data_IF_048103110215
#
_entry.id   IF_048103110215
#
_cell.length_a   1.000
_cell.length_b   1.000
_cell.length_c   1.000
_cell.angle_alpha   90.00
_cell.angle_beta   90.00
_cell.angle_gamma   90.00
#
_symmetry.space_group_name_H-M   'P 1'
#
loop_
_entity.id
_entity.type
_entity.pdbx_description
1 polymer ?
#
# COMPACT_ATOMS: atom_id res chain seq x y z
N UNK A 1 12.25 -37.57 -29.71
CA UNK A 1 12.05 -36.83 -28.74
C UNK A 1 11.60 -35.45 -28.70
N UNK A 2 11.38 -34.66 -29.90
CA UNK A 2 10.71 -33.26 -30.16
C UNK A 2 9.34 -33.38 -30.80
N UNK A 3 8.54 -35.12 -31.17
CA UNK A 3 7.31 -35.16 -31.26
C UNK A 3 6.91 -35.97 -30.48
N UNK A 4 7.32 -36.37 -29.46
CA UNK A 4 6.71 -37.22 -27.94
C UNK A 4 6.25 -35.99 -27.36
N UNK A 5 6.96 -34.73 -27.13
CA UNK A 5 6.65 -33.47 -26.61
C UNK A 5 5.37 -33.02 -26.65
N UNK A 6 5.05 -32.59 -28.27
CA UNK A 6 3.77 -32.41 -28.88
C UNK A 6 3.03 -32.97 -28.57
N UNK A 7 2.93 -34.46 -28.82
CA UNK A 7 1.70 -35.30 -28.45
C UNK A 7 1.10 -35.30 -26.90
N UNK A 8 2.05 -35.27 -25.80
CA UNK A 8 1.73 -34.64 -24.82
C UNK A 8 0.83 -33.11 -24.41
N UNK A 9 1.57 -32.02 -25.40
CA UNK A 9 0.95 -31.07 -24.88
C UNK A 9 -0.48 -30.99 -25.25
N UNK A 10 -0.86 -31.76 -26.41
CA UNK A 10 -2.25 -31.91 -27.35
C UNK A 10 -2.83 -32.70 -26.40
N UNK A 11 -2.65 -33.29 -25.79
CA UNK A 11 -3.68 -34.54 -24.68
C UNK A 11 -4.14 -33.62 -23.58
N UNK A 12 -3.16 -32.93 -23.14
CA UNK A 12 -3.46 -32.16 -21.65
C UNK A 12 -4.35 -30.80 -22.43
N UNK A 13 -4.20 -30.25 -23.60
CA UNK A 13 -5.34 -29.51 -23.89
C UNK A 13 -6.62 -29.92 -23.82
N UNK A 14 -7.11 -30.97 -24.72
CA UNK A 14 -7.97 -31.89 -25.20
C UNK A 14 -8.47 -31.89 -23.57
N UNK A 15 -7.80 -32.88 -22.64
CA UNK A 15 -8.35 -32.84 -20.66
C UNK A 15 -9.12 -31.71 -20.21
N UNK A 16 -8.05 -30.73 -20.60
CA UNK A 16 -8.81 -29.41 -20.02
C UNK A 16 -10.23 -29.10 -20.84
N UNK A 17 -10.53 -29.27 -21.97
CA UNK A 17 -11.60 -28.88 -22.64
C UNK A 17 -12.33 -29.68 -22.31
N UNK A 18 -12.37 -31.03 -21.65
CA UNK A 18 -13.35 -31.74 -21.69
C UNK A 18 -14.16 -31.37 -19.92
N UNK A 19 -13.20 -31.49 -18.96
CA UNK A 19 -14.08 -31.24 -17.38
C UNK A 19 -14.51 -29.40 -17.33
N UNK A 20 -14.38 -28.80 -18.74
CA UNK A 20 -15.42 -27.48 -18.78
C UNK A 20 -16.66 -27.50 -19.86
N UNK A 21 -17.04 -29.06 -20.27
CA UNK A 21 -18.23 -29.36 -20.98
C UNK A 21 -19.16 -30.28 -20.51
N UNK A 22 -19.05 -30.70 -19.01
CA UNK A 22 -20.40 -31.47 -18.63
C UNK A 22 -20.48 -31.20 -17.30
N UNK A 23 -21.27 -30.10 -17.31
CA UNK A 23 -22.08 -29.89 -15.77
C UNK A 23 -23.16 -28.79 -16.32
N UNK A 24 -24.01 -28.94 -17.67
CA UNK A 24 -25.16 -28.25 -17.30
C UNK A 24 -26.05 -29.50 -18.11
N UNK A 25 -27.78 -28.95 -18.00
CA UNK A 25 -28.50 -29.93 -18.06
C UNK A 25 -28.82 -31.21 -17.91
N UNK A 26 -29.66 -31.87 -16.77
CA UNK A 26 -30.85 -32.63 -16.82
C UNK A 26 -31.51 -31.75 -15.45
N UNK A 27 -32.42 -31.49 -15.88
CA UNK A 27 -34.28 -31.85 -15.59
C UNK A 27 -34.55 -31.19 -13.88
N UNK A 28 -34.84 -30.08 -13.79
CA UNK A 28 -36.48 -30.12 -13.23
C UNK A 28 -36.95 -28.16 -13.11
N UNK A 29 -37.56 -28.25 -14.44
CA UNK A 29 -38.68 -27.41 -13.99
C UNK A 29 -40.04 -27.70 -13.60
N UNK A 30 -40.16 -27.90 -12.37
CA UNK A 30 -41.58 -27.63 -12.14
C UNK A 30 -42.07 -27.53 -10.47
N UNK A 31 -42.37 -26.01 -10.45
CA UNK A 31 -43.24 -25.56 -9.01
C UNK A 31 -42.96 -25.93 -7.77
N UNK A 32 -42.60 -24.86 -7.42
CA UNK A 32 -42.52 -24.61 -5.76
C UNK A 32 -42.95 -23.24 -5.89
N UNK A 33 -44.27 -22.65 -5.59
CA UNK A 33 -44.57 -21.30 -4.86
C UNK A 33 -43.94 -20.73 -3.68
N UNK A 34 -44.08 -19.62 -3.86
CA UNK A 34 -43.92 -18.71 -3.06
C UNK A 34 -44.21 -19.23 -1.24
N UNK A 35 -42.81 -19.43 -0.64
CA UNK A 35 -42.54 -19.21 0.56
C UNK A 35 -41.20 -18.12 1.11
N UNK A 36 -41.71 -17.57 1.64
CA UNK A 36 -40.86 -16.82 2.27
C UNK A 36 -39.36 -17.22 2.87
N UNK A 37 -38.17 -15.72 2.40
CA UNK A 37 -36.99 -16.18 2.49
C UNK A 37 -36.64 -14.59 3.22
N UNK A 38 -37.19 -14.67 4.27
CA UNK A 38 -36.64 -13.86 6.00
C UNK A 38 -36.10 -15.24 6.42
N UNK A 39 -34.31 -14.96 6.48
CA UNK A 39 -33.58 -15.81 7.23
C UNK A 39 -32.31 -15.25 6.78
N UNK A 40 -31.91 -14.88 8.58
CA UNK A 40 -30.85 -13.68 8.59
C UNK A 40 -29.34 -15.31 8.35
N UNK A 41 -28.89 -15.83 7.08
CA UNK A 41 -27.58 -16.08 7.11
C UNK A 41 -26.63 -15.79 7.53
N UNK A 42 -26.16 -16.17 8.95
CA UNK A 42 -25.19 -15.57 8.97
C UNK A 42 -23.90 -16.31 8.04
N UNK A 43 -23.17 -15.46 7.66
CA UNK A 43 -21.75 -16.02 6.72
C UNK A 43 -20.97 -16.83 7.33
N UNK A 44 -20.68 -17.93 7.51
CA UNK A 44 -19.33 -18.23 8.23
C UNK A 44 -17.99 -17.98 7.33
N UNK A 45 -17.55 -17.20 8.22
CA UNK A 45 -16.05 -16.66 7.86
C UNK A 45 -14.97 -18.39 7.15
N UNK A 46 -15.51 -19.40 7.77
CA UNK A 46 -14.68 -20.78 7.47
C UNK A 46 -15.17 -21.42 5.99
N UNK A 47 -16.81 -21.07 5.86
CA UNK A 47 -17.02 -21.63 4.68
C UNK A 47 -16.31 -20.60 3.28
N UNK A 48 -15.50 -20.80 2.98
CA UNK A 48 -14.76 -20.27 1.47
C UNK A 48 -15.68 -20.97 0.10
N UNK A 49 -17.04 -20.73 0.28
CA UNK A 49 -18.26 -21.01 -1.08
C UNK A 49 -17.01 -19.93 -2.05
N UNK A 50 -16.43 -20.40 -2.68
CA UNK A 50 -15.79 -19.92 -3.84
C UNK A 50 -16.65 -18.88 -4.78
N UNK A 51 -17.70 -18.80 -4.69
CA UNK A 51 -18.42 -17.40 -5.56
C UNK A 51 -18.28 -16.12 -4.92
N UNK A 52 -18.90 -16.28 -3.76
CA UNK A 52 -19.40 -14.46 -3.14
C UNK A 52 -18.51 -13.80 -2.69
N UNK A 53 -16.90 -14.32 -2.90
CA UNK A 53 -15.98 -12.97 -2.64
C UNK A 53 -15.23 -12.53 -3.61
N UNK A 54 -15.28 -12.92 -5.01
CA UNK A 54 -14.92 -12.58 -6.09
C UNK A 54 -16.14 -11.79 -6.86
N UNK A 55 -17.11 -11.66 -7.12
CA UNK A 55 -18.36 -10.89 -7.40
C UNK A 55 -19.47 -10.86 -5.89
N UNK A 56 -19.68 -9.40 -5.32
CA UNK A 56 -20.20 -9.97 -4.04
C UNK A 56 -21.68 -9.46 -5.32
N UNK A 57 -22.06 -9.43 -6.16
CA UNK A 57 -23.10 -9.00 -7.12
C UNK A 57 -23.52 -10.19 -7.61
N UNK A 58 -23.42 -10.55 -8.57
CA UNK A 58 -22.85 -11.86 -9.18
C UNK A 58 -24.79 -12.76 -9.02
N UNK A 59 -24.72 -13.27 -7.65
CA UNK A 59 -25.94 -14.04 -7.32
C UNK A 59 -27.20 -13.01 -6.93
N UNK A 60 -27.44 -11.64 -7.44
CA UNK A 60 -28.25 -11.05 -6.78
C UNK A 60 -29.48 -10.93 -8.30
N UNK A 61 -30.82 -11.29 -8.31
CA UNK A 61 -31.03 -10.95 -9.54
C UNK A 61 -31.48 -9.68 -10.06
N UNK A 62 -31.18 -9.57 -11.29
CA UNK A 62 -31.61 -7.75 -12.16
C UNK A 62 -32.58 -7.15 -11.14
N UNK A 63 -33.35 -7.45 -10.70
CA UNK A 63 -35.07 -6.49 -10.40
C UNK A 63 -34.19 -6.38 -8.94
N UNK A 64 -34.04 -6.90 -8.33
CA UNK A 64 -33.50 -6.45 -6.94
C UNK A 64 -32.32 -5.68 -6.98
N UNK A 65 -31.20 -5.91 -7.73
CA UNK A 65 -30.38 -5.20 -7.78
C UNK A 65 -30.68 -3.46 -8.30
N UNK A 66 -31.69 -3.40 -8.93
CA UNK A 66 -31.76 -2.68 -8.82
C UNK A 66 -32.67 -1.41 -8.62
N UNK A 67 -33.28 -1.72 -7.72
CA UNK A 67 -34.32 -1.66 -6.32
C UNK A 67 -33.15 -1.23 -5.30
N UNK A 68 -32.33 -1.75 -5.03
CA UNK A 68 -31.12 -1.56 -4.09
C UNK A 68 -30.46 -0.43 -4.73
N UNK A 69 -29.85 -0.27 -5.85
CA UNK A 69 -29.24 0.64 -6.04
C UNK A 69 -30.02 1.82 -5.85
N UNK A 70 -31.17 2.27 -6.40
CA UNK A 70 -31.87 3.28 -6.45
C UNK A 70 -32.46 3.21 -4.65
N UNK A 71 -32.52 2.39 -4.26
CA UNK A 71 -32.82 2.82 -2.13
C UNK A 71 -31.53 3.13 -2.12
N UNK A 72 -30.05 2.88 -2.26
CA UNK A 72 -28.54 3.48 -2.29
C UNK A 72 -28.67 4.69 -2.49
N UNK A 73 -29.19 4.89 -3.70
CA UNK A 73 -29.05 6.51 -4.35
C UNK A 73 -30.03 7.58 -3.26
N UNK A 74 -31.50 7.11 -3.50
CA UNK A 74 -32.27 7.79 -2.10
C UNK A 74 -31.30 8.33 -1.21
N UNK A 75 -31.26 6.87 -0.30
CA UNK A 75 -30.55 7.48 0.98
C UNK A 75 -29.49 7.86 1.27
N UNK A 76 -28.90 8.01 0.38
CA UNK A 76 -26.92 8.81 0.17
C UNK A 76 -27.40 10.63 -0.45
N UNK A 77 -28.31 10.83 -1.02
CA UNK A 77 -28.76 11.67 -2.03
C UNK A 77 -28.07 11.92 -3.49
N UNK A 78 -28.10 10.59 -3.55
CA UNK A 78 -27.22 10.51 -5.29
C UNK A 78 -28.18 10.34 -6.95
N UNK A 79 -29.39 11.06 -6.58
CA UNK A 79 -29.86 10.74 -7.09
C UNK A 79 -30.34 11.33 -9.08
N UNK A 80 -29.10 12.32 -8.44
CA UNK A 80 -28.52 12.91 -10.14
C UNK A 80 -27.86 12.02 -10.76
N UNK A 81 -26.74 10.88 -9.93
CA UNK A 81 -26.51 9.79 -11.15
C UNK A 81 -26.73 8.76 -10.83
N UNK A 82 -28.28 8.22 -10.36
CA UNK A 82 -28.88 7.29 -10.75
C UNK A 82 -29.11 6.16 -11.84
N UNK A 83 -29.37 7.16 -13.45
CA UNK A 83 -28.67 6.24 -14.21
C UNK A 83 -27.18 5.48 -14.53
N UNK A 84 -26.04 6.57 -14.26
CA UNK A 84 -25.13 5.71 -13.79
C UNK A 84 -25.28 4.89 -12.86
N UNK A 85 -25.80 4.94 -11.78
CA UNK A 85 -25.56 3.48 -10.88
C UNK A 85 -26.10 2.89 -11.47
N UNK A 86 -27.19 2.62 -12.38
CA UNK A 86 -27.91 1.24 -12.05
C UNK A 86 -27.13 0.85 -13.37
N UNK A 87 -26.58 1.31 -14.50
CA UNK A 87 -25.88 1.01 -15.39
C UNK A 87 -24.32 0.63 -14.60
N UNK A 88 -23.88 1.14 -13.93
CA UNK A 88 -22.90 0.69 -13.43
C UNK A 88 -22.83 -0.40 -12.47
N UNK A 89 -23.96 -0.59 -11.92
CA UNK A 89 -24.11 -1.82 -10.82
C UNK A 89 -24.21 -3.42 -12.33
N UNK A 90 -24.84 -3.27 -13.34
CA UNK A 90 -25.49 -4.09 -14.37
C UNK A 90 -24.00 -4.68 -14.58
N UNK A 91 -23.07 -3.41 -14.82
CA UNK A 91 -21.35 -3.97 -15.25
C UNK A 91 -20.46 -4.60 -14.10
N UNK A 92 -20.94 -3.93 -13.07
CA UNK A 92 -20.67 -4.54 -12.12
C UNK A 92 -20.64 -6.12 -11.81
N UNK A 93 -22.40 -6.34 -11.79
CA UNK A 93 -22.69 -7.51 -11.53
C UNK A 93 -22.21 -8.51 -12.73
N UNK A 94 -22.00 -8.54 -14.13
CA UNK A 94 -21.48 -9.23 -14.94
C UNK A 94 -20.25 -8.65 -16.08
N UNK A 95 -19.14 -8.44 -15.43
CA UNK A 95 -17.94 -7.54 -16.12
C UNK A 95 -17.81 -8.38 -17.65
N UNK A 96 -17.78 -9.89 -17.81
CA UNK A 96 -17.80 -10.50 -18.89
C UNK A 96 -18.91 -9.99 -20.43
N UNK A 97 -20.18 -9.82 -19.50
CA UNK A 97 -20.96 -9.11 -20.81
C UNK A 97 -21.41 -7.85 -20.58
N UNK A 98 -20.64 -7.06 -20.26
CA UNK A 98 -20.87 -5.51 -19.97
C UNK A 98 -21.62 -5.09 -21.34
N UNK A 99 -21.25 -5.82 -22.62
CA UNK A 99 -21.71 -5.01 -24.25
C UNK A 99 -23.19 -4.81 -23.94
N UNK A 100 -24.22 -5.93 -23.47
CA UNK A 100 -25.18 -6.60 -23.17
C UNK A 100 -26.49 -6.00 -22.41
N UNK A 101 -25.66 -4.58 -21.46
CA UNK A 101 -26.21 -3.93 -20.49
C UNK A 101 -27.43 -3.06 -21.20
N UNK A 102 -28.70 -3.08 -20.67
CA UNK A 102 -29.43 -2.31 -21.52
C UNK A 102 -29.24 -0.84 -20.95
N UNK A 103 -29.41 0.27 -22.01
CA UNK A 103 -29.13 1.60 -21.88
C UNK A 103 -27.53 2.15 -22.19
N UNK A 104 -26.84 0.87 -22.39
CA UNK A 104 -25.49 1.92 -22.14
C UNK A 104 -25.15 1.96 -23.77
N UNK A 105 -24.39 3.21 -23.83
CA UNK A 105 -24.18 4.00 -24.97
C UNK A 105 -23.00 3.55 -25.17
N UNK A 106 -22.79 3.76 -26.84
CA UNK A 106 -21.39 3.04 -27.48
C UNK A 106 -20.17 3.69 -26.85
N UNK A 107 -20.10 4.90 -26.81
CA UNK A 107 -19.04 5.83 -26.25
C UNK A 107 -19.08 5.04 -24.57
N UNK A 108 -19.60 4.57 -23.86
CA UNK A 108 -19.78 4.01 -22.28
C UNK A 108 -18.98 2.57 -22.67
N UNK A 109 -19.21 2.07 -23.57
CA UNK A 109 -18.85 0.70 -23.96
C UNK A 109 -17.44 0.52 -24.55
N UNK A 110 -17.19 1.76 -25.52
CA UNK A 110 -15.59 1.95 -25.67
C UNK A 110 -14.76 1.95 -24.78
N UNK A 111 -15.34 2.71 -23.72
CA UNK A 111 -14.52 3.62 -22.13
C UNK A 111 -14.11 1.88 -21.12
N UNK A 112 -14.97 1.40 -21.63
CA UNK A 112 -14.88 0.20 -21.00
C UNK A 112 -13.76 -0.92 -21.32
N UNK A 113 -14.03 -0.78 -22.52
CA UNK A 113 -13.16 -1.86 -23.42
C UNK A 113 -11.67 -1.51 -23.19
N UNK A 114 -11.47 -0.01 -23.53
CA UNK A 114 -10.64 0.70 -23.46
C UNK A 114 -10.05 0.34 -21.70
N UNK A 115 -10.39 -0.06 -20.84
CA UNK A 115 -9.84 -0.24 -19.78
C UNK A 115 -8.89 -1.67 -19.76
N UNK A 116 -9.60 -2.39 -20.16
CA UNK A 116 -8.94 -3.94 -20.43
C UNK A 116 -7.92 -3.76 -21.31
N UNK A 117 -8.31 -3.13 -22.74
CA UNK A 117 -7.42 -3.11 -23.89
C UNK A 117 -5.79 -2.05 -23.28
N UNK A 118 -6.03 -0.94 -22.52
CA UNK A 118 -5.12 -0.01 -22.69
C UNK A 118 -5.27 0.72 -20.89
N UNK A 119 -4.88 -0.72 -20.38
CA UNK A 119 -4.54 -0.90 -18.76
C UNK A 119 -4.15 0.12 -18.30
N UNK A 120 -3.09 0.88 -18.58
CA UNK A 120 -2.30 2.34 -18.34
C UNK A 120 -2.94 3.48 -18.75
N UNK A 121 -3.58 3.47 -19.51
CA UNK A 121 -4.58 4.95 -19.77
C UNK A 121 -5.14 5.25 -18.89
N UNK A 122 -4.35 6.24 -17.81
CA UNK A 122 -5.20 6.49 -16.55
C UNK A 122 -5.19 8.35 -16.76
N UNK A 123 -5.37 8.62 -15.76
CA UNK A 123 -6.55 9.93 -15.40
C UNK A 123 -4.89 10.49 -15.15
N UNK A 124 -4.79 11.95 -14.99
CA UNK A 124 -3.37 12.49 -14.61
C UNK A 124 -3.75 12.32 -12.65
N UNK A 125 -4.61 12.69 -12.23
CA UNK A 125 -4.83 12.87 -11.14
C UNK A 125 -4.61 11.43 -10.26
N UNK A 126 -4.60 10.17 -11.13
CA UNK A 126 -3.78 8.95 -10.18
C UNK A 126 -2.26 8.71 -10.72
N UNK A 127 -2.25 9.56 -11.68
CA UNK A 127 -0.53 9.00 -11.85
C UNK A 127 0.13 10.36 -10.82
N UNK A 128 -0.73 11.22 -10.89
CA UNK A 128 -0.23 12.42 -9.20
C UNK A 128 -0.28 11.68 -8.54
N UNK A 129 -0.96 10.82 -8.06
CA UNK A 129 -1.38 10.03 -6.66
C UNK A 129 0.32 9.01 -6.53
N UNK A 130 0.27 8.34 -7.93
CA UNK A 130 1.11 7.47 -7.65
C UNK A 130 2.26 8.05 -7.71
N UNK A 131 2.86 9.01 -8.37
CA UNK A 131 4.12 9.28 -8.04
C UNK A 131 4.56 10.61 -7.04
N UNK A 132 3.66 10.94 -6.22
CA UNK A 132 3.46 11.07 -4.74
C UNK A 132 3.62 9.72 -3.84
N UNK A 133 2.91 8.77 -3.91
CA UNK A 133 3.41 7.43 -3.29
C UNK A 133 4.80 7.04 -3.36
N UNK A 134 5.28 7.08 -4.42
CA UNK A 134 6.60 6.89 -4.62
C UNK A 134 8.07 7.45 -4.17
N UNK A 135 7.42 9.28 -4.20
CA UNK A 135 8.44 9.89 -3.41
C UNK A 135 8.70 9.47 -2.34
N UNK A 136 7.31 9.01 -1.82
CA UNK A 136 7.49 8.26 -0.28
C UNK A 136 8.38 7.68 -0.22
N UNK A 137 8.27 6.46 -1.01
CA UNK A 137 9.45 5.28 -0.78
C UNK A 137 10.70 5.66 -0.97
N UNK A 138 10.73 6.54 -1.83
CA UNK A 138 11.89 6.82 -2.34
C UNK A 138 12.75 7.57 -0.70
N UNK A 139 12.03 8.31 0.26
CA UNK A 139 12.39 9.00 1.32
C UNK A 139 12.92 8.16 2.23
N UNK A 140 12.16 6.66 1.93
CA UNK A 140 12.52 6.03 2.85
C UNK A 140 13.96 5.17 2.81
N UNK A 141 14.29 5.35 1.57
CA UNK A 141 15.49 4.58 1.14
C UNK A 141 16.78 5.46 1.10
N UNK A 142 16.69 7.01 0.93
CA UNK A 142 17.39 8.03 1.27
C UNK A 142 17.45 8.07 2.82
N UNK A 143 16.88 8.00 3.87
CA UNK A 143 17.28 8.03 4.77
C UNK A 143 18.24 6.87 5.30
N UNK A 144 18.28 5.88 5.06
CA UNK A 144 18.76 4.86 5.32
C UNK A 144 20.32 5.20 4.77
N UNK A 145 20.10 5.52 3.71
CA UNK A 145 21.95 5.72 3.07
C UNK A 145 22.42 7.34 3.83
N UNK A 146 21.83 8.12 3.83
CA UNK A 146 22.17 9.37 4.98
C UNK A 146 22.69 8.53 6.32
N UNK A 147 22.48 7.72 7.01
CA UNK A 147 22.57 7.45 8.35
C UNK A 147 23.76 6.37 7.99
N UNK A 148 24.57 5.97 6.97
CA UNK A 148 25.67 5.15 6.01
C UNK A 148 26.51 6.29 6.17
N UNK A 149 26.37 7.27 5.33
CA UNK A 149 27.39 8.06 4.82
C UNK A 149 27.83 9.03 6.82
N UNK A 150 26.69 8.98 7.26
CA UNK A 150 26.81 9.68 8.76
C UNK A 150 27.59 8.77 9.84
N UNK A 151 27.35 7.47 9.77
CA UNK A 151 28.36 6.57 10.42
C UNK A 151 29.82 6.90 10.74
N UNK A 152 30.28 7.35 9.39
CA UNK A 152 31.51 7.41 9.14
C UNK A 152 32.30 8.42 9.97
N UNK A 153 31.58 9.35 10.08
CA UNK A 153 32.05 10.72 10.81
C UNK A 153 31.43 10.91 12.24
N UNK A 154 30.02 11.03 12.64
CA UNK A 154 29.23 11.21 13.30
C UNK A 154 29.63 10.98 14.91
N UNK A 155 30.48 9.29 15.09
CA UNK A 155 31.24 8.53 15.99
C UNK A 155 32.10 9.96 16.78
N UNK A 156 32.66 10.14 15.58
CA UNK A 156 33.94 10.61 16.12
C UNK A 156 33.62 12.22 16.68
N UNK A 157 32.66 12.86 15.68
CA UNK A 157 32.37 14.23 16.46
C UNK A 157 31.32 14.31 17.92
N UNK A 158 30.93 12.93 18.61
CA UNK A 158 30.37 13.15 19.51
C UNK A 158 31.31 12.37 21.12
N UNK A 159 32.29 11.96 20.63
CA UNK A 159 33.59 11.20 21.40
C UNK A 159 33.35 10.01 21.59
N UNK A 160 32.49 9.16 20.81
CA UNK A 160 31.55 7.96 21.17
C UNK A 160 31.98 7.13 19.87
N UNK A 161 33.96 7.53 19.52
CA UNK A 161 34.37 6.55 18.66
C UNK A 161 34.38 4.98 18.77
N UNK A 162 34.62 4.09 18.14
CA UNK A 162 35.27 2.50 18.33
C UNK A 162 36.46 2.14 18.07
N UNK A 163 36.99 3.53 18.27
CA UNK A 163 38.69 3.03 17.57
C UNK A 163 39.40 2.57 18.63
N UNK A 164 40.47 1.59 18.24
CA UNK A 164 41.12 0.65 18.90
C UNK A 164 41.94 1.72 19.69
N UNK A 165 41.94 1.68 21.17
CA UNK A 165 42.38 2.40 21.88
C UNK A 165 41.63 3.08 22.37
N UNK A 166 40.25 3.60 22.37
CA UNK A 166 39.65 4.39 23.36
C UNK A 166 39.29 3.34 24.58
N UNK A 167 39.01 4.08 25.64
CA UNK A 167 38.37 3.50 27.27
C UNK A 167 36.72 3.54 26.81
N UNK A 168 36.39 2.13 26.49
CA UNK A 168 34.91 1.54 26.47
C UNK A 168 34.76 1.40 25.38
N UNK A 169 35.08 1.16 24.51
CA UNK A 169 35.02 1.27 22.66
C UNK A 169 33.68 0.19 22.80
N UNK A 170 33.64 -0.67 23.27
CA UNK A 170 32.34 -1.73 23.12
C UNK A 170 31.36 -1.23 23.38
N UNK A 171 31.52 -0.16 24.53
CA UNK A 171 30.12 0.47 24.74
C UNK A 171 29.69 1.49 23.88
N UNK A 172 30.72 2.17 23.47
CA UNK A 172 30.09 3.06 21.89
C UNK A 172 29.44 2.48 20.77
N UNK A 173 30.31 0.97 20.38
CA UNK A 173 29.71 0.21 19.40
C UNK A 173 28.25 0.12 19.96
N UNK A 174 27.91 -0.31 21.25
CA UNK A 174 26.14 -0.31 21.26
C UNK A 174 25.92 0.75 21.01
N UNK A 175 26.27 2.30 21.69
CA UNK A 175 25.43 3.09 21.28
C UNK A 175 25.51 3.74 20.14
N UNK A 176 26.35 3.49 19.32
CA UNK A 176 25.90 3.70 17.04
C UNK A 176 25.32 3.04 16.77
N UNK A 177 25.17 1.44 17.50
CA UNK A 177 23.91 0.58 17.00
C UNK A 177 22.71 1.17 17.36
N UNK A 178 22.86 1.81 18.69
CA UNK A 178 21.37 1.76 19.05
C UNK A 178 20.81 3.67 18.69
N UNK A 179 21.53 4.18 17.98
CA UNK A 179 21.20 5.06 17.30
C UNK A 179 20.72 4.84 15.93
N UNK A 180 21.18 4.11 14.97
CA UNK A 180 21.18 3.66 14.19
C UNK A 180 19.50 2.93 14.13
N UNK A 181 19.47 1.92 15.37
CA UNK A 181 18.25 1.22 15.19
C UNK A 181 16.97 1.95 15.46
N UNK A 182 17.50 2.96 16.18
CA UNK A 182 16.35 4.42 16.53
C UNK A 182 15.08 4.17 16.04
N UNK A 183 15.59 4.49 14.26
CA UNK A 183 14.50 4.62 13.91
C UNK A 183 13.48 3.78 13.47
N UNK A 184 13.64 2.38 13.34
CA UNK A 184 13.48 0.98 13.54
C UNK A 184 12.86 0.93 14.71
N UNK A 185 12.65 0.96 15.53
CA UNK A 185 12.38 1.13 16.90
C UNK A 185 11.43 2.15 17.19
N UNK A 186 11.59 3.52 16.46
CA UNK A 186 10.38 3.86 16.43
C UNK A 186 9.00 3.63 15.97
N UNK A 187 9.91 3.40 14.68
CA UNK A 187 8.84 2.56 13.88
C UNK A 187 7.80 1.20 14.01
N UNK A 188 8.63 0.75 15.37
CA UNK A 188 8.07 -0.89 15.46
C UNK A 188 6.74 -0.36 16.45
N UNK A 189 7.32 0.35 17.57
CA UNK A 189 6.53 0.37 18.72
C UNK A 189 5.57 1.42 18.68
N UNK A 190 5.66 2.34 17.97
CA UNK A 190 4.70 3.77 17.85
C UNK A 190 4.25 4.26 16.14
N UNK A 191 5.06 4.01 15.69
CA UNK A 191 5.06 4.02 14.23
C UNK A 191 3.70 3.07 13.63
N UNK A 192 3.76 2.17 13.39
CA UNK A 192 3.24 1.23 12.73
C UNK A 192 1.49 1.31 13.67
N UNK A 193 1.58 1.25 14.96
CA UNK A 193 0.39 1.15 15.98
C UNK A 193 -0.46 2.57 15.64
N UNK A 194 0.52 3.44 15.49
CA UNK A 194 -0.43 5.33 15.36
C UNK A 194 -0.88 4.87 13.75
N UNK A 195 -0.36 4.24 12.99
CA UNK A 195 -0.89 4.25 11.75
C UNK A 195 -2.29 4.14 11.43
N UNK A 196 -3.07 3.11 12.37
CA UNK A 196 -4.28 2.95 12.40
C UNK A 196 -5.54 3.82 12.76
N UNK A 197 -5.31 4.49 13.82
CA UNK A 197 -6.17 5.84 14.51
C UNK A 197 -5.67 6.90 13.25
N UNK A 198 -4.42 6.82 12.95
CA UNK A 198 -4.57 8.45 12.39
C UNK A 198 -5.36 8.24 10.73
N UNK A 199 -5.22 7.03 10.44
CA UNK A 199 -6.34 7.06 8.97
C UNK A 199 -7.71 6.36 9.08
N UNK A 200 -7.80 6.30 10.33
CA UNK A 200 -9.40 6.11 10.84
C UNK A 200 -10.03 7.38 10.94
N UNK A 201 -9.12 8.86 11.93
CA UNK A 201 -9.34 10.24 11.75
C UNK A 201 -9.17 11.15 11.14
N UNK A 202 -7.72 10.64 10.63
CA UNK A 202 -8.08 12.16 9.40
C UNK A 202 -7.68 11.88 7.86
N UNK A 203 -8.13 10.10 7.69
CA UNK A 203 -7.88 10.04 6.43
C UNK A 203 -6.60 9.60 5.99
N UNK A 204 -6.08 9.09 5.06
CA UNK A 204 -5.30 8.46 4.02
C UNK A 204 -4.29 9.58 3.83
N UNK A 205 -5.04 10.74 3.92
CA UNK A 205 -4.43 11.61 2.47
C UNK A 205 -3.93 12.25 4.24
N UNK A 206 -4.36 12.45 5.18
CA UNK A 206 -4.28 13.21 6.65
C UNK A 206 -2.89 12.44 7.26
N UNK A 207 -3.30 11.09 7.13
CA UNK A 207 -2.14 10.30 7.95
C UNK A 207 -0.53 10.19 7.24
N UNK A 208 -0.81 10.49 5.94
CA UNK A 208 0.20 10.74 5.28
C UNK A 208 0.56 11.81 5.29
N UNK A 209 0.14 13.02 5.47
CA UNK A 209 0.55 14.29 5.79
C UNK A 209 1.36 14.45 6.98
N UNK A 210 0.85 14.06 8.28
CA UNK A 210 0.94 14.02 9.60
C UNK A 210 2.43 12.94 9.51
N UNK A 211 2.88 12.03 8.86
CA UNK A 211 4.01 11.26 8.75
C UNK A 211 4.97 12.12 7.78
N UNK A 212 4.42 12.54 6.70
CA UNK A 212 5.57 13.40 6.31
C UNK A 212 5.89 14.77 7.05
N UNK A 213 5.46 15.19 7.68
CA UNK A 213 5.85 16.10 9.09
C UNK A 213 7.17 15.63 10.22
N UNK A 214 6.57 14.29 10.41
CA UNK A 214 7.96 13.55 11.20
C UNK A 214 8.82 13.37 10.54
N UNK A 215 8.79 12.91 8.89
CA UNK A 215 9.88 12.60 7.71
C UNK A 215 10.60 14.27 7.62
N UNK A 216 10.38 15.17 7.60
CA UNK A 216 10.59 16.43 7.54
C UNK A 216 11.20 17.29 8.68
N UNK A 217 10.97 17.33 10.13
CA UNK A 217 11.58 18.12 11.02
C UNK A 217 12.15 17.45 11.25
N UNK A 218 11.93 15.84 11.96
CA UNK A 218 13.49 15.32 12.19
C UNK A 218 15.22 15.01 11.46
N UNK A 219 14.71 14.97 10.39
CA UNK A 219 16.33 14.79 9.90
C UNK A 219 16.96 16.64 9.80
N UNK A 220 15.94 17.67 9.95
CA UNK A 220 16.51 18.86 10.31
C UNK A 220 17.00 19.09 11.55
N UNK A 221 16.32 18.06 12.63
CA UNK A 221 16.81 17.82 14.08
C UNK A 221 17.86 16.99 14.01
N UNK A 222 18.18 16.01 13.23
CA UNK A 222 19.54 15.34 13.48
C UNK A 222 20.35 16.03 12.87
N UNK A 223 20.56 16.77 12.02
CA UNK A 223 21.26 17.84 11.54
C UNK A 223 22.24 18.94 12.71
N UNK A 224 21.19 19.37 13.78
CA UNK A 224 21.16 20.56 14.63
C UNK A 224 21.90 20.37 15.91
N UNK A 225 21.51 18.46 16.56
CA UNK A 225 22.00 18.06 17.20
C UNK A 225 23.04 18.16 17.78
N UNK A 226 23.35 18.19 19.12
CA UNK A 226 25.00 18.54 19.69
C UNK A 226 25.26 17.25 20.43
N UNK A 227 24.29 16.79 20.97
CA UNK A 227 24.57 15.40 21.93
C UNK A 227 24.10 14.04 21.20
N UNK A 228 24.39 12.67 21.47
CA UNK A 228 23.97 11.25 21.29
C UNK A 228 22.53 10.97 21.64
N UNK A 229 22.21 11.78 22.88
CA UNK A 229 20.31 11.54 23.41
C UNK A 229 20.01 12.45 21.97
N UNK A 230 20.17 13.77 21.93
CA UNK A 230 19.17 14.54 21.12
C UNK A 230 19.52 13.87 19.79
N UNK A 231 20.18 13.20 19.22
CA UNK A 231 20.27 12.38 17.83
C UNK A 231 19.42 11.24 17.72
N UNK A 232 19.52 10.71 19.48
CA UNK A 232 18.09 9.44 19.52
C UNK A 232 17.40 10.00 19.63
N UNK A 233 16.71 10.76 19.93
CA UNK A 233 15.36 10.95 20.31
C UNK A 233 14.69 11.36 18.45
N UNK A 234 15.63 12.59 18.04
CA UNK A 234 15.23 12.76 16.90
C UNK A 234 15.36 11.46 15.77
N UNK A 235 16.09 10.29 15.80
CA UNK A 235 15.69 9.31 15.44
C UNK A 235 14.49 8.50 15.50
N UNK A 236 14.37 8.28 16.79
CA UNK A 236 13.20 7.55 16.64
C UNK A 236 11.60 8.66 16.87
N UNK A 237 11.78 9.92 16.66
CA UNK A 237 10.62 10.92 15.61
C UNK A 237 10.56 10.31 14.48
N UNK A 238 11.92 10.30 13.67
CA UNK A 238 11.56 10.06 12.29
C UNK A 238 11.20 8.71 12.27
N UNK A 239 11.16 7.81 13.34
CA UNK A 239 10.66 6.25 12.87
C UNK A 239 9.19 6.21 12.70
N UNK A 240 8.70 7.08 13.78
CA UNK A 240 6.93 7.01 13.63
C UNK A 240 6.74 7.65 11.89
N UNK A 241 7.44 8.60 11.54
CA UNK A 241 7.05 9.26 10.60
C UNK A 241 6.80 7.96 9.86
N UNK A 242 8.27 7.31 9.11
CA UNK A 242 8.69 6.18 8.36
C UNK A 242 7.75 5.12 8.89
N UNK A 243 7.18 4.69 10.15
CA UNK A 243 5.92 3.79 10.05
C UNK A 243 4.70 3.79 9.84
N UNK A 244 4.30 5.06 10.13
CA UNK A 244 3.25 5.30 9.82
C UNK A 244 3.07 5.63 8.11
N UNK A 245 3.95 6.18 7.62
CA UNK A 245 3.69 6.11 5.68
C UNK A 245 3.87 5.19 5.05
N UNK A 246 4.72 4.30 5.69
CA UNK A 246 5.37 2.75 5.14
C UNK A 246 4.02 1.34 5.66
N UNK A 247 3.03 1.88 6.75
CA UNK A 247 2.02 1.72 6.36
C UNK A 247 0.99 1.89 5.63
N UNK A 248 0.37 2.97 5.75
CA UNK A 248 -0.40 4.15 4.75
C UNK A 248 -0.08 3.75 3.60
N UNK A 249 0.90 4.42 3.29
CA UNK A 249 1.06 4.92 1.41
C UNK A 249 0.47 3.48 0.37
N UNK A 250 1.20 2.37 0.44
CA UNK A 250 0.31 1.34 0.00
C UNK A 250 -0.46 0.63 -0.10
N UNK A 251 -1.85 0.68 1.06
CA UNK A 251 -2.89 0.66 0.99
C UNK A 251 -3.30 1.89 0.19
N UNK A 252 -3.00 3.26 0.47
CA UNK A 252 -3.60 4.52 0.01
C UNK A 252 -3.05 4.02 -1.53
N UNK A 253 -2.44 3.73 -2.37
CA UNK A 253 -1.93 3.09 -3.70
C UNK A 253 -2.73 2.43 -4.48
N UNK A 254 -2.81 1.24 -3.18
CA UNK A 254 -3.68 -0.16 -3.55
C UNK A 254 -5.23 0.32 -3.68
N UNK A 255 -6.24 0.94 -3.04
CA UNK A 255 -7.07 2.05 -2.93
C UNK A 255 -7.76 2.44 -4.06
N UNK A 256 -6.60 3.45 -4.08
CA UNK A 256 -7.00 4.67 -5.14
C UNK A 256 -7.00 3.45 -7.13
N UNK A 257 -6.02 2.40 -6.86
CA UNK A 257 -5.43 2.17 -8.18
C UNK A 257 -6.57 1.03 -8.42
N UNK A 258 -6.98 0.94 -9.90
CA UNK A 258 -7.60 0.05 -10.62
C UNK A 258 -7.26 -1.58 -10.43
N UNK A 259 -8.22 -2.43 -10.01
CA UNK A 259 -7.65 -4.19 -9.96
C UNK A 259 -6.71 -4.49 -11.14
N UNK A 260 -6.87 -3.75 -12.35
CA UNK A 260 -6.07 -4.61 -13.41
C UNK A 260 -4.85 -4.47 -13.42
N UNK A 261 -3.91 -2.91 -12.56
CA UNK A 261 -2.61 -2.48 -12.77
C UNK A 261 -2.25 -2.50 -11.11
N UNK A 262 -3.07 -2.59 -10.16
CA UNK A 262 -2.60 -2.45 -8.89
C UNK A 262 -1.56 -3.21 -8.52
N UNK A 263 -1.23 -4.51 -9.15
CA UNK A 263 0.05 -5.59 -8.81
C UNK A 263 0.88 -4.86 -8.97
N UNK A 264 1.45 -4.03 -10.10
CA UNK A 264 2.49 -3.48 -10.84
C UNK A 264 2.94 -2.18 -10.19
N UNK A 265 1.95 -1.26 -9.98
CA UNK A 265 1.64 -0.05 -9.09
C UNK A 265 2.31 -0.03 -7.66
N UNK A 266 1.67 -1.42 -7.10
CA UNK A 266 1.88 -1.51 -5.46
C UNK A 266 3.37 -1.86 -5.52
N UNK A 267 4.23 -2.61 -6.33
CA UNK A 267 5.31 -3.61 -6.39
C UNK A 267 6.01 -1.85 -6.82
N UNK A 268 5.79 -1.12 -7.40
CA UNK A 268 6.68 -0.22 -7.43
C UNK A 268 7.25 0.77 -6.33
N UNK A 269 6.91 0.26 -5.28
CA UNK A 269 7.54 0.97 -3.87
C UNK A 269 8.34 0.94 -4.06
N UNK A 270 8.83 -0.98 -4.10
CA UNK A 270 10.47 -1.35 -3.70
C UNK A 270 11.04 -0.59 -5.11
N UNK A 271 10.71 -0.39 -5.85
CA UNK A 271 12.12 -0.02 -7.11
C UNK A 271 12.08 1.69 -6.43
N UNK A 272 11.21 2.25 -6.07
CA UNK A 272 11.40 3.85 -6.01
C UNK A 272 11.96 3.97 -4.09
N UNK A 273 11.72 2.59 -3.51
CA UNK A 273 12.69 2.45 -2.33
C UNK A 273 14.44 2.28 -2.73
N UNK A 274 14.31 1.37 -3.37
CA UNK A 274 15.77 1.47 -3.90
C UNK A 274 16.59 2.28 -4.87
N UNK A 275 15.68 3.19 -5.48
CA UNK A 275 16.27 4.61 -6.35
C UNK A 275 16.41 5.69 -4.90
N UNK A 276 15.48 5.90 -4.15
CA UNK A 276 16.46 6.40 -2.91
C UNK A 276 17.18 6.09 -1.87
N UNK A 277 17.79 5.18 -2.23
CA UNK A 277 18.82 4.25 -1.70
C UNK A 277 20.36 4.99 -2.67
N UNK A 278 20.14 4.83 -3.90
CA UNK A 278 20.64 5.25 -4.81
C UNK A 278 20.80 7.01 -4.94
N UNK A 279 19.74 7.63 -4.89
CA UNK A 279 19.57 9.20 -4.41
C UNK A 279 20.40 9.68 -3.06
N UNK A 280 20.07 8.80 -2.38
CA UNK A 280 20.93 9.05 -1.04
C UNK A 280 22.21 8.73 -0.73
N UNK A 281 22.96 7.78 -2.13
CA UNK A 281 24.12 7.74 -1.56
C UNK A 281 25.08 8.48 -2.53
N UNK A 282 24.30 9.17 -3.81
CA UNK A 282 24.72 10.11 -4.95
C UNK A 282 24.70 11.61 -3.61
N UNK A 283 23.80 11.60 -2.74
CA UNK A 283 23.58 12.83 -2.05
C UNK A 283 24.79 13.49 -0.59
N UNK A 284 25.24 11.77 -0.09
CA UNK A 284 26.22 11.61 0.87
C UNK A 284 27.29 12.02 0.12
N UNK A 285 27.42 11.80 -1.31
CA UNK A 285 29.23 11.54 -1.94
C UNK A 285 29.30 13.52 -2.38
N UNK A 286 28.07 13.82 -2.73
CA UNK A 286 27.71 15.32 -2.65
C UNK A 286 28.49 15.90 -1.70
N UNK A 287 27.76 15.63 -0.51
CA UNK A 287 28.77 16.30 0.52
C UNK A 287 29.34 16.26 1.40
N UNK A 288 30.47 15.01 0.27
CA UNK A 288 31.24 14.30 1.33
C UNK A 288 32.46 15.09 2.10
N UNK A 289 32.92 16.33 0.82
CA UNK A 289 34.10 17.35 1.07
C UNK A 289 34.10 18.91 1.87
N UNK A 290 32.78 18.80 2.59
CA UNK A 290 32.29 19.79 3.71
C UNK A 290 32.67 19.74 5.05
N UNK A 291 33.98 18.79 4.91
CA UNK A 291 34.23 18.84 6.34
C UNK A 291 33.70 18.41 7.93
N UNK A 292 33.77 18.87 8.87
CA UNK A 292 33.13 18.45 10.08
C UNK A 292 31.50 18.49 10.25
N UNK A 293 31.01 19.30 8.92
CA UNK A 293 29.73 19.08 8.80
C UNK A 293 28.82 18.36 8.15
N UNK A 294 29.86 17.35 7.78
CA UNK A 294 29.50 16.32 6.39
C UNK A 294 27.80 15.48 7.19
N UNK A 295 28.18 15.05 8.07
CA UNK A 295 27.78 13.92 8.93
C UNK A 295 26.04 14.75 9.17
N UNK A 296 25.88 16.04 9.47
CA UNK A 296 24.95 16.63 9.69
C UNK A 296 24.31 17.09 8.32
N UNK A 297 24.43 17.19 7.12
CA UNK A 297 24.35 17.12 5.92
C UNK A 297 23.85 16.21 5.31
N UNK A 298 24.51 14.86 5.58
CA UNK A 298 24.35 13.48 5.34
C UNK A 298 22.73 13.07 6.12
N UNK A 299 22.73 13.60 6.92
CA UNK A 299 21.36 12.65 7.94
C UNK A 299 20.28 13.97 7.42
N UNK A 300 20.51 15.55 7.16
CA UNK A 300 19.68 16.47 6.68
C UNK A 300 18.87 16.32 5.46
N UNK A 301 20.02 15.38 5.01
CA UNK A 301 19.22 15.66 3.19
C UNK A 301 18.54 14.90 3.11
N UNK A 302 17.89 14.01 4.05
CA UNK A 302 16.89 13.10 3.97
C UNK A 302 15.31 14.31 3.67
N UNK A 303 15.52 15.32 4.10
CA UNK A 303 14.13 16.39 4.08
C UNK A 303 13.80 16.63 3.02
N UNK A 304 14.79 16.52 1.73
CA UNK A 304 14.74 17.07 0.72
C UNK A 304 13.18 16.65 -0.36
N UNK A 305 13.50 15.37 -0.52
CA UNK A 305 12.79 14.51 -1.06
C UNK A 305 11.33 14.42 -0.01
N UNK A 306 11.30 14.71 0.99
CA UNK A 306 10.02 14.52 2.32
C UNK A 306 9.43 15.75 1.89
N UNK A 307 10.41 16.83 1.40
CA UNK A 307 9.42 18.00 1.66
C UNK A 307 8.36 18.21 -0.01
N UNK A 308 8.57 17.93 -1.07
CA UNK A 308 7.65 17.74 -2.23
C UNK A 308 6.54 16.49 -1.67
N UNK A 309 6.16 16.07 -1.09
CA UNK A 309 5.84 14.54 -0.19
C UNK A 309 4.81 15.67 0.64
N UNK A 310 5.16 16.36 1.06
CA UNK A 310 4.75 17.40 2.25
C UNK A 310 3.42 17.89 1.57
N UNK A 311 4.51 18.95 0.52
CA UNK A 311 3.49 19.91 0.01
C UNK A 311 2.31 19.23 -0.78
N UNK A 312 2.79 17.92 -1.61
CA UNK A 312 2.05 17.52 -2.66
C UNK A 312 0.75 16.61 -2.38
N UNK A 313 1.00 16.34 -0.91
CA UNK A 313 -0.13 15.36 -0.48
C UNK A 313 -1.45 15.88 -0.64
N UNK A 314 -1.85 17.48 -0.35
CA UNK A 314 -2.87 18.21 -0.24
C UNK A 314 -3.42 18.17 -1.78
N UNK A 315 -2.56 17.82 -2.70
CA UNK A 315 -3.40 17.74 -4.26
C UNK A 315 -3.75 16.51 -4.58
N UNK A 316 -3.63 15.41 -4.00
CA UNK A 316 -4.05 14.17 -4.12
C UNK A 316 -5.69 13.78 -3.73
N UNK A 317 -6.47 13.33 -4.38
CA UNK A 317 -7.53 12.96 -4.13
C UNK A 317 -7.80 12.05 -2.98
N UNK A 318 -8.80 12.22 -1.67
CA UNK A 318 -8.55 11.31 -0.97
C UNK A 318 -9.51 9.98 -1.48
N UNK A 319 -8.91 8.65 -0.39
CA UNK A 319 -9.30 7.47 -0.69
C UNK A 319 -10.56 7.47 -0.58
N UNK A 320 -11.49 6.87 -1.95
CA UNK A 320 -12.99 6.51 -1.86
C UNK A 320 -13.30 5.27 -1.48
N UNK A 321 -12.61 4.42 -0.98
CA UNK A 321 -12.61 3.68 0.35
C UNK A 321 -12.93 4.05 1.34
N UNK A 322 -11.96 4.80 1.97
CA UNK A 322 -12.39 5.69 3.26
C UNK A 322 -13.23 6.73 3.08
N UNK A 323 -13.85 7.08 2.34
CA UNK A 323 -14.93 8.49 2.19
C UNK A 323 -16.02 6.94 2.08
N UNK A 324 -16.61 5.99 1.91
CA UNK A 324 -17.45 5.17 1.74
C UNK A 324 -17.73 4.41 3.23
N UNK A 325 -16.92 4.18 4.11
CA UNK A 325 -16.51 3.92 5.21
C UNK A 325 -16.67 4.64 5.88
N UNK A 326 -16.49 6.01 5.89
CA UNK A 326 -16.92 7.21 6.52
C UNK A 326 -18.75 7.30 6.31
N UNK A 327 -19.69 6.42 5.40
CA UNK A 327 -20.80 7.21 4.91
C UNK A 327 -20.40 8.28 3.87
N UNK A 328 -19.57 8.34 3.51
CA UNK A 328 -19.63 10.11 2.44
C UNK A 328 -19.80 9.62 0.97
N UNK A 329 -20.93 9.09 0.94
CA UNK A 329 -21.38 8.71 -0.75
C UNK A 329 -21.00 9.74 -1.60
N UNK A 330 -21.25 10.78 -1.30
CA UNK A 330 -21.12 11.72 -2.33
C UNK A 330 -19.59 12.01 -2.54
N UNK A 331 -18.88 12.38 -1.55
CA UNK A 331 -17.27 12.51 -1.42
C UNK A 331 -16.57 11.27 -2.28
N UNK A 332 -16.78 10.47 -2.02
CA UNK A 332 -16.58 8.85 -2.85
C UNK A 332 -16.51 9.35 -4.18
N UNK A 333 -17.69 9.54 -4.46
CA UNK A 333 -18.17 9.70 -5.95
C UNK A 333 -17.23 10.52 -6.56
N UNK A 334 -16.95 12.07 -5.96
CA UNK A 334 -16.01 13.10 -6.57
C UNK A 334 -14.83 12.82 -6.50
N UNK A 335 -14.46 11.64 -5.66
CA UNK A 335 -13.12 11.25 -5.31
C UNK A 335 -12.56 10.14 -6.76
N UNK A 336 -13.91 9.14 -6.57
CA UNK A 336 -13.85 7.97 -8.18
C UNK A 336 -13.69 8.94 -9.64
N UNK A 337 -14.58 9.95 -9.36
CA UNK A 337 -14.66 11.12 -10.65
C UNK A 337 -13.21 11.38 -11.25
N UNK A 338 -12.75 11.75 -10.26
CA UNK A 338 -11.45 12.32 -10.58
C UNK A 338 -9.91 11.26 -10.64
N UNK A 339 -10.37 9.88 -10.41
CA UNK A 339 -9.24 8.65 -10.39
C UNK A 339 -10.07 7.99 -11.73
N UNK A 340 -10.79 8.03 -11.98
CA UNK A 340 -11.14 7.73 -13.61
C UNK A 340 -11.52 8.43 -14.69
N UNK A 341 -11.63 7.83 -15.83
CA UNK A 341 -11.30 8.40 -17.13
C UNK A 341 -12.97 8.89 -17.42
N UNK A 342 -14.10 7.88 -16.96
CA UNK A 342 -15.95 7.98 -17.49
C UNK A 342 -16.39 8.41 -15.87
N UNK A 343 -17.32 8.87 -15.89
CA UNK A 343 -18.09 8.97 -15.07
C UNK A 343 -18.91 7.38 -14.75
N UNK A 344 -19.25 6.65 -15.61
CA UNK A 344 -19.37 5.33 -15.74
C UNK A 344 -18.86 4.39 -14.71
N UNK A 345 -17.56 4.44 -14.92
CA UNK A 345 -16.40 3.58 -14.08
C UNK A 345 -17.00 4.15 -12.87
N UNK A 346 -16.56 5.69 -12.41
CA UNK A 346 -16.56 5.74 -11.19
C UNK A 346 -17.96 4.95 -10.29
N UNK A 347 -19.01 5.45 -11.11
CA UNK A 347 -20.64 4.61 -10.42
C UNK A 347 -20.50 3.20 -10.08
N UNK A 348 -20.32 2.99 -11.30
CA UNK A 348 -19.60 1.14 -10.72
C UNK A 348 -18.92 0.85 -9.54
N UNK A 349 -17.64 1.13 -9.97
CA UNK A 349 -16.71 1.30 -8.95
C UNK A 349 -17.41 1.61 -7.37
N UNK A 350 -18.14 2.89 -7.10
CA UNK A 350 -18.54 3.01 -6.03
C UNK A 350 -19.75 2.15 -5.56
N UNK A 351 -20.21 1.73 -6.38
CA UNK A 351 -21.56 0.81 -5.76
C UNK A 351 -20.39 -0.38 -5.12
N UNK A 352 -19.92 -1.04 -6.35
CA UNK A 352 -19.26 -2.42 -6.19
C UNK A 352 -18.31 -2.66 -4.57
N UNK A 353 -17.57 -1.21 -4.61
CA UNK A 353 -16.50 -0.83 -3.50
C UNK A 353 -17.72 -0.80 -1.51
N UNK A 354 -18.87 -0.10 -2.20
CA UNK A 354 -20.00 -0.19 -1.44
C UNK A 354 -20.47 -1.65 -0.67
N UNK A 355 -20.77 -2.50 -1.49
CA UNK A 355 -20.91 -3.86 -1.13
C UNK A 355 -20.40 -4.52 -1.05
N UNK A 356 -18.99 -4.61 -1.30
CA UNK A 356 -17.71 -4.81 -0.81
C UNK A 356 -17.84 -5.23 0.79
N UNK A 357 -17.63 -3.42 1.15
CA UNK A 357 -17.53 -2.95 2.54
C UNK A 357 -18.28 -3.38 3.41
N UNK A 358 -19.55 -3.37 2.74
CA UNK A 358 -20.85 -3.64 4.18
C UNK A 358 -20.85 -5.53 4.26
N UNK A 359 -20.66 -6.03 2.78
CA UNK A 359 -20.08 -7.73 3.59
C UNK A 359 -19.36 -7.65 4.23
N UNK A 360 -17.81 -6.79 4.42
CA UNK A 360 -16.88 -6.75 5.39
C UNK A 360 -17.34 -6.51 6.82
N UNK A 361 -18.23 -5.39 6.75
CA UNK A 361 -18.87 -5.26 7.79
C UNK A 361 -19.52 -6.23 8.84
N UNK A 362 -20.90 -7.16 7.59
CA UNK A 362 -21.42 -7.47 7.95
C UNK A 362 -20.97 -9.11 8.59
N UNK A 363 -19.61 -9.14 8.08
CA UNK A 363 -18.92 -10.89 8.45
C UNK A 363 -17.54 -10.63 9.72
N UNK A 364 -17.35 -9.62 9.80
CA UNK A 364 -16.24 -8.72 11.05
C UNK A 364 -17.43 -8.43 12.19
N UNK A 365 -18.31 -7.99 12.18
CA UNK A 365 -19.52 -7.39 13.27
C UNK A 365 -18.08 -6.34 13.88
N UNK A 366 -18.88 -5.74 15.10
CA UNK A 366 -18.83 -4.59 15.42
C UNK A 366 -17.34 -4.98 16.49
N UNK A 367 -15.96 -4.70 15.62
CA UNK A 367 -15.17 -5.09 16.40
C UNK A 367 -14.22 -3.81 16.49
N UNK A 368 -13.63 -3.92 17.69
CA UNK A 368 -12.67 -3.03 18.51
C UNK A 368 -11.05 -2.81 17.99
N UNK A 369 -10.57 -2.41 17.98
CA UNK A 369 -9.02 -2.56 17.74
C UNK A 369 -7.98 -3.72 18.38
N UNK A 370 -8.30 -3.45 19.84
CA UNK A 370 -7.87 -5.28 20.38
C UNK A 370 -8.83 -6.44 20.23
N UNK A 371 -9.98 -6.33 19.63
CA UNK A 371 -10.77 -7.43 19.09
C UNK A 371 -10.04 -7.79 17.80
N UNK A 372 -9.82 -6.69 17.06
CA UNK A 372 -8.92 -7.09 15.54
C UNK A 372 -7.59 -7.99 15.90
N UNK A 373 -6.70 -7.24 16.77
CA UNK A 373 -5.81 -7.91 16.98
C UNK A 373 -5.57 -9.04 16.98
N UNK A 374 -6.71 -9.44 18.09
CA UNK A 374 -6.76 -10.71 18.69
C UNK A 374 -7.57 -11.70 17.39
N UNK A 375 -8.15 -11.09 16.69
CA UNK A 375 -8.74 -12.07 15.78
C UNK A 375 -7.45 -12.31 14.62
N UNK A 376 -6.16 -11.57 14.62
CA UNK A 376 -5.41 -12.12 13.70
C UNK A 376 -4.55 -13.27 13.95
N UNK A 377 -4.85 -13.70 15.10
CA UNK A 377 -4.68 -15.15 15.72
C UNK A 377 -5.46 -16.13 16.07
N UNK A 378 -6.54 -15.48 16.23
CA UNK A 378 -7.68 -16.50 16.50
C UNK A 378 -8.55 -17.38 15.40
N UNK A 379 -8.34 -16.43 14.42
CA UNK A 379 -9.46 -17.06 13.20
C UNK A 379 -8.33 -17.53 12.26
N UNK A 380 -8.68 -18.83 11.65
CA UNK A 380 -7.40 -19.66 10.99
C UNK A 380 -7.26 -19.12 9.37
N UNK A 381 -8.33 -18.36 8.44
CA UNK A 381 -8.29 -18.02 7.34
C UNK A 381 -7.24 -16.40 7.64
N UNK A 382 -7.71 -15.48 8.28
CA UNK A 382 -6.44 -14.69 9.02
C UNK A 382 -5.36 -14.87 9.38
N UNK A 383 -5.10 -15.83 10.38
CA UNK A 383 -3.92 -15.94 10.72
C UNK A 383 -2.85 -17.24 9.83
N UNK A 384 -3.46 -17.58 8.70
CA UNK A 384 -2.37 -18.35 8.11
C UNK A 384 -1.91 -17.06 6.72
N UNK A 385 -2.89 -16.02 6.44
CA UNK A 385 -2.15 -14.89 5.92
C UNK A 385 -1.31 -14.14 7.00
N UNK A 386 -1.78 -13.65 8.21
CA UNK A 386 -0.77 -13.58 9.15
C UNK A 386 0.72 -13.95 9.31
N UNK A 387 0.66 -15.11 9.39
CA UNK A 387 1.66 -16.19 9.15
C UNK A 387 2.63 -16.05 8.27
N UNK A 388 1.69 -16.28 6.80
CA UNK A 388 2.47 -15.80 5.27
C UNK A 388 3.66 -14.44 5.53
N UNK A 389 2.05 -13.51 5.68
CA UNK A 389 2.98 -12.39 5.92
C UNK A 389 4.04 -12.13 6.83
N UNK A 390 3.85 -12.12 8.26
CA UNK A 390 5.23 -12.60 9.13
C UNK A 390 6.12 -13.04 8.83
N UNK A 391 5.89 -14.42 7.72
CA UNK A 391 7.41 -15.29 7.54
C UNK A 391 7.96 -14.45 6.22
N UNK A 392 7.59 -14.14 5.26
CA UNK A 392 7.90 -12.97 4.29
C UNK A 392 8.50 -11.16 4.96
N UNK A 393 7.86 -10.86 5.96
CA UNK A 393 8.82 -9.37 6.18
C UNK A 393 9.55 -10.48 7.00
N UNK A 394 9.96 -11.15 7.89
CA UNK A 394 10.98 -11.97 8.04
C UNK A 394 12.21 -12.16 7.65
N UNK A 395 11.58 -13.08 6.20
CA UNK A 395 12.64 -13.09 5.52
C UNK A 395 13.34 -12.57 4.91
N UNK A 396 12.86 -11.15 4.32
CA UNK A 396 13.23 -9.59 3.72
C UNK A 396 13.91 -9.03 4.82
N UNK A 397 13.97 -9.58 5.82
CA UNK A 397 15.10 -8.87 7.21
C UNK A 397 16.39 -9.61 7.02
N UNK A 398 15.98 -10.54 7.03
CA UNK A 398 17.20 -11.43 7.27
C UNK A 398 18.10 -11.82 6.45
N UNK A 399 18.04 -11.54 4.92
CA UNK A 399 18.72 -11.47 4.15
C UNK A 399 19.82 -10.56 4.19
N UNK A 400 19.69 -9.58 4.72
CA UNK A 400 20.87 -8.82 5.54
C UNK A 400 20.84 -7.77 4.55
N UNK A 401 19.89 -7.24 3.59
CA UNK A 401 20.14 -6.36 3.15
C UNK A 401 20.30 -4.51 3.95
N UNK A 402 19.62 -4.65 4.92
CA UNK A 402 19.81 -3.26 5.72
C UNK A 402 21.13 -3.18 6.19
N UNK A 403 21.86 -4.08 6.77
CA UNK A 403 23.23 -4.50 7.28
C UNK A 403 24.25 -3.59 5.64
N UNK A 404 23.73 -3.88 4.41
CA UNK A 404 24.60 -3.75 3.46
C UNK A 404 23.90 -1.83 3.18
N UNK A 405 23.09 -2.09 3.61
CA UNK A 405 22.54 -0.16 3.21
C UNK A 405 22.67 0.78 4.52
N UNK A 406 23.21 0.20 5.69
CA UNK A 406 23.47 0.85 6.54
C UNK A 406 25.28 0.93 7.18
N UNK A 407 25.79 0.04 6.65
CA UNK A 407 27.06 -0.23 7.01
C UNK A 407 28.27 -0.69 5.49
N UNK A 408 27.73 -0.91 4.50
CA UNK A 408 28.49 -0.87 3.45
C UNK A 408 29.57 0.42 3.11
N UNK A 409 29.40 1.39 3.35
CA UNK A 409 30.82 2.03 3.87
C UNK A 409 31.15 2.04 4.98
N UNK A 410 31.30 1.48 5.66
CA UNK A 410 32.15 1.43 6.75
C UNK A 410 32.74 0.07 6.97
N UNK A 411 31.88 -0.93 6.13
CA UNK A 411 32.96 -2.63 6.11
C UNK A 411 33.74 -2.19 5.03
N UNK A 412 33.54 -1.00 3.77
CA UNK A 412 34.29 -1.02 2.55
C UNK A 412 35.76 -0.29 2.98
N UNK A 413 35.40 0.99 4.10
CA UNK A 413 36.62 1.17 5.31
C UNK A 413 37.63 0.48 5.82
N UNK A 414 36.82 -0.42 6.34
CA UNK A 414 37.92 -1.33 7.31
C UNK A 414 37.85 -2.26 6.56
N UNK A 415 37.66 -2.80 4.89
CA UNK A 415 38.47 -3.77 3.64
C UNK A 415 39.74 -2.89 3.21
N UNK A 416 40.19 -1.36 3.33
CA UNK A 416 41.14 -0.77 3.20
C UNK A 416 40.86 0.13 1.92
N UNK A 417 39.31 0.87 2.06
CA UNK A 417 38.88 1.44 0.91
C UNK A 417 39.37 2.95 1.89
N UNK A 418 39.61 3.63 0.84
CA UNK A 418 39.42 5.83 1.33
C UNK A 418 38.36 5.82 1.42
N UNK A 419 38.08 6.87 1.97
CA UNK A 419 36.35 7.62 2.46
C UNK A 419 35.62 7.43 1.02
N UNK A 420 36.40 8.24 0.05
CA UNK A 420 35.40 8.15 -0.84
C UNK A 420 35.34 7.43 -1.90
N UNK A 421 36.58 6.42 -1.78
CA UNK A 421 36.23 4.53 -2.64
C UNK A 421 34.96 4.16 -1.92
N UNK A 422 35.00 4.18 -0.64
CA UNK A 422 33.88 3.44 0.50
C UNK A 422 32.75 3.87 -0.02
N UNK A 423 32.55 5.16 -0.19
CA UNK A 423 31.46 5.68 -0.63
C UNK A 423 30.77 5.55 -2.16
N UNK A 424 32.03 5.58 -2.79
CA UNK A 424 31.45 5.18 -4.62
C UNK A 424 31.18 4.02 -4.75
N UNK A 425 32.04 2.63 -3.41
CA UNK A 425 31.81 1.52 -4.12
C UNK A 425 29.92 0.47 -3.57
N UNK A 426 29.86 1.18 -2.45
CA UNK A 426 28.77 1.44 -1.89
C UNK A 426 27.47 1.95 -2.60
#
# INVERSE_FOLDING_TARGET
>A
MADELKHTETDIKVAENKDTSQLDRSDSDRDLDDAGLEGDEKIDLNSNVSGRIKNPLAHIPKHRLLRDVEEFANKNGLDDILPNLQKGALIAKDPANFETVEGITEEEIEVIRDEVVHKWRQPRPLYYTIILCSIGAAVQGWDQTGSNGANLSFPDAFNISDREGTPNAHIHQWLVGLVNAGPYIGSAFLGCWLSDPFNDFFGRRGAIFISAVFCVLPPIGSAVSQNWEQLLITRLLLGIGMGAKASTVPIFCAENTPASVRGGLVMSWQLWTAFGIFLGFSANLAVKDTGDISWRLQLGSAFIPAVPLLLGVYFCPESPRWYIKKGKMAQAYRSLTRLRNHPIQAARDLYYIYCQIKLEEEMAGESNYVTRFIQLFTIPRVRRATLASFTVMIAQQMCGINIIAFYSSTVFREAGADATGALLAS
#
